data_IF_206965776397
#
_entry.id   IF_206965776397
#
_cell.length_a   1.000
_cell.length_b   1.000
_cell.length_c   1.000
_cell.angle_alpha   90.00
_cell.angle_beta   90.00
_cell.angle_gamma   90.00
#
_symmetry.space_group_name_H-M   'P 1'
#
loop_
_entity.id
_entity.type
_entity.pdbx_description
1 polymer ?
#
# COMPACT_ATOMS: atom_id res chain seq x y z
N UNK A 1 -58.70 -29.49 33.60
CA UNK A 1 -59.71 -30.85 32.92
C UNK A 1 -60.20 -30.37 31.55
N UNK A 2 -59.47 -30.10 30.41
CA UNK A 2 -60.10 -30.34 29.19
C UNK A 2 -59.08 -31.07 28.48
N UNK A 3 -59.46 -32.21 27.36
CA UNK A 3 -58.62 -32.62 26.90
C UNK A 3 -58.73 -32.42 25.49
N UNK A 4 -58.57 -32.32 24.23
CA UNK A 4 -58.91 -32.85 22.98
C UNK A 4 -57.58 -32.72 22.09
N UNK A 5 -57.06 -33.88 21.69
CA UNK A 5 -56.99 -34.80 20.24
C UNK A 5 -55.88 -33.95 19.18
N UNK A 6 -55.09 -34.55 18.63
CA UNK A 6 -54.43 -35.24 17.84
C UNK A 6 -54.21 -34.97 16.92
N UNK A 7 -52.96 -35.18 15.81
CA UNK A 7 -52.81 -35.53 14.57
C UNK A 7 -50.98 -35.13 14.61
N UNK A 8 -50.30 -36.06 14.06
CA UNK A 8 -49.94 -37.21 13.60
C UNK A 8 -48.51 -37.52 13.69
N UNK A 9 -47.93 -38.45 14.22
CA UNK A 9 -46.51 -38.38 13.70
C UNK A 9 -46.31 -39.62 12.10
N UNK A 10 -45.62 -38.22 11.61
CA UNK A 10 -44.95 -39.25 10.40
C UNK A 10 -43.20 -38.96 10.28
N UNK A 11 -42.67 -39.82 10.42
CA UNK A 11 -41.19 -40.40 10.65
C UNK A 11 -40.72 -39.85 9.32
N UNK A 12 -39.78 -39.28 9.25
CA UNK A 12 -38.80 -39.24 7.92
C UNK A 12 -37.36 -38.78 8.59
N UNK A 13 -36.78 -40.19 8.21
CA UNK A 13 -35.59 -40.24 8.82
C UNK A 13 -34.59 -39.69 7.58
N UNK A 14 -34.11 -38.21 7.84
CA UNK A 14 -33.20 -38.02 7.19
C UNK A 14 -31.76 -37.88 7.65
N UNK A 15 -30.70 -38.98 6.72
CA UNK A 15 -29.29 -38.87 7.04
C UNK A 15 -28.76 -37.92 6.51
N UNK A 16 -28.70 -36.96 7.36
CA UNK A 16 -27.59 -36.15 6.75
C UNK A 16 -26.39 -36.86 7.06
N UNK A 17 -25.60 -36.78 5.30
CA UNK A 17 -24.22 -37.09 5.37
C UNK A 17 -23.76 -36.02 5.79
N UNK A 18 -22.87 -35.99 6.70
CA UNK A 18 -22.40 -34.78 7.16
C UNK A 18 -20.77 -35.17 6.23
N UNK A 19 -20.53 -33.92 4.92
CA UNK A 19 -19.17 -34.11 4.37
C UNK A 19 -18.68 -33.55 5.29
N UNK A 20 -17.52 -34.10 5.89
CA UNK A 20 -16.19 -33.50 6.32
C UNK A 20 -15.47 -32.52 5.34
N UNK A 21 -15.71 -31.87 5.08
CA UNK A 21 -14.78 -30.73 4.14
C UNK A 21 -13.83 -30.43 4.60
N UNK A 22 -12.56 -31.58 5.26
CA UNK A 22 -11.24 -31.04 6.03
C UNK A 22 -10.79 -30.01 5.04
N UNK A 23 -10.74 -28.33 5.94
CA UNK A 23 -10.01 -27.30 5.03
C UNK A 23 -8.50 -27.85 5.98
N UNK A 24 -7.85 -28.34 4.62
CA UNK A 24 -6.58 -28.03 4.75
C UNK A 24 -6.59 -26.66 5.39
N UNK A 25 -5.65 -26.14 6.65
CA UNK A 25 -5.44 -24.66 6.39
C UNK A 25 -4.02 -25.20 5.96
N UNK A 26 -3.46 -24.48 4.44
CA UNK A 26 -2.20 -24.49 4.12
C UNK A 26 -1.49 -23.58 5.39
N UNK A 27 -1.11 -24.64 6.18
CA UNK A 27 0.12 -23.81 6.97
C UNK A 27 1.08 -22.58 6.14
N UNK A 28 0.99 -21.10 6.36
CA UNK A 28 2.41 -20.53 6.06
C UNK A 28 3.25 -21.17 6.34
N UNK A 29 3.71 -21.65 5.28
CA UNK A 29 5.10 -21.87 5.65
C UNK A 29 5.87 -20.88 6.26
N UNK A 30 6.74 -20.92 7.32
CA UNK A 30 6.92 -20.72 8.46
C UNK A 30 8.11 -19.43 7.90
N UNK A 31 8.46 -18.75 8.39
CA UNK A 31 9.56 -17.56 7.67
C UNK A 31 10.61 -17.81 7.54
N UNK A 32 11.01 -18.04 6.12
CA UNK A 32 12.49 -18.73 5.59
C UNK A 32 13.46 -18.40 6.64
N UNK A 33 14.25 -19.67 7.45
CA UNK A 33 15.29 -19.17 8.23
C UNK A 33 16.12 -18.35 7.25
N UNK A 34 16.92 -17.56 7.57
CA UNK A 34 18.47 -16.62 7.29
C UNK A 34 19.41 -17.41 6.40
N UNK A 35 18.97 -17.28 5.41
CA UNK A 35 19.95 -18.06 4.67
C UNK A 35 20.13 -17.05 2.84
N UNK A 36 20.65 -15.64 2.97
CA UNK A 36 20.86 -15.12 1.68
C UNK A 36 21.18 -16.07 0.79
N UNK A 37 20.96 -16.57 -0.43
CA UNK A 37 21.66 -17.19 -1.65
C UNK A 37 21.90 -15.77 -2.02
N UNK A 38 22.99 -16.15 -2.94
CA UNK A 38 23.21 -14.79 -3.63
C UNK A 38 22.80 -13.92 -4.16
N UNK A 39 21.10 -14.29 -4.67
CA UNK A 39 20.13 -13.18 -4.91
C UNK A 39 18.78 -13.59 -3.65
N UNK A 40 17.77 -12.66 -3.62
CA UNK A 40 16.79 -12.72 -3.10
C UNK A 40 15.39 -12.03 -3.42
N UNK A 41 14.26 -12.00 -3.18
CA UNK A 41 13.24 -11.28 -3.69
C UNK A 41 13.05 -10.20 -3.03
N UNK A 42 13.13 -8.82 -3.32
CA UNK A 42 12.65 -7.27 -2.22
C UNK A 42 12.05 -6.41 -3.13
N UNK A 43 11.02 -6.07 -2.61
CA UNK A 43 10.13 -5.53 -3.17
C UNK A 43 10.43 -3.78 -3.35
N UNK A 44 9.99 -4.02 -4.00
CA UNK A 44 10.56 -2.42 -5.57
C UNK A 44 9.24 -1.31 -5.67
N UNK A 45 8.02 -1.80 -5.30
CA UNK A 45 6.86 -1.05 -5.33
C UNK A 45 5.96 -1.91 -4.65
N UNK A 46 4.98 -1.34 -4.10
CA UNK A 46 3.70 -1.28 -3.30
C UNK A 46 2.50 -0.26 -3.09
N UNK A 47 1.69 -0.85 -3.25
CA UNK A 47 0.43 0.16 -2.57
C UNK A 47 -0.80 -0.90 -1.71
N UNK A 48 -1.17 -0.44 -0.89
CA UNK A 48 -1.40 -0.89 0.39
C UNK A 48 -3.03 -1.16 -0.19
N UNK A 49 -3.37 -2.10 -0.11
CA UNK A 49 -5.24 -2.26 -1.08
C UNK A 49 -5.58 -1.69 0.42
N UNK A 50 -6.75 -0.70 -0.01
CA UNK A 50 -8.14 -0.36 1.05
C UNK A 50 -9.15 -0.54 1.36
N UNK A 51 -10.09 -0.84 -0.51
CA UNK A 51 -11.20 -1.18 -0.24
C UNK A 51 -11.56 -2.60 -1.22
N UNK A 52 -12.97 -2.62 -1.52
CA UNK A 52 -13.31 -3.28 -2.44
C UNK A 52 -14.23 -2.78 -3.45
N UNK A 53 -14.45 -1.66 -2.85
CA UNK A 53 -15.40 -0.61 -3.57
C UNK A 53 -15.15 0.49 -4.50
N UNK A 54 -16.33 0.01 -5.89
CA UNK A 54 -16.08 0.69 -6.92
C UNK A 54 -16.74 2.19 -6.18
N UNK A 55 -16.32 3.46 -6.69
CA UNK A 55 -17.09 4.30 -6.51
C UNK A 55 -18.44 4.41 -6.97
N UNK A 56 -19.55 5.05 -6.45
CA UNK A 56 -20.86 4.88 -6.63
C UNK A 56 -20.80 5.93 -8.31
N UNK A 57 -20.26 5.22 -9.04
CA UNK A 57 -20.19 6.12 -10.56
C UNK A 57 -19.93 5.15 -11.45
N UNK A 58 -19.77 5.64 -12.83
CA UNK A 58 -19.51 5.49 -14.32
C UNK A 58 -18.57 4.15 -14.54
N UNK A 59 -17.88 4.25 -13.63
CA UNK A 59 -16.58 3.11 -13.62
C UNK A 59 -16.63 1.97 -12.51
N UNK A 60 -17.55 1.24 -13.22
CA UNK A 60 -18.44 -0.18 -12.25
C UNK A 60 -17.60 -1.02 -12.89
N UNK A 61 -16.38 -1.33 -12.44
CA UNK A 61 -16.24 -2.75 -13.07
C UNK A 61 -16.89 -4.24 -12.51
N UNK A 62 -17.69 -4.20 -13.38
CA UNK A 62 -19.24 -5.07 -13.62
C UNK A 62 -18.92 -6.50 -14.04
N UNK A 63 -17.80 -6.95 -14.70
CA UNK A 63 -17.84 -8.10 -15.56
C UNK A 63 -16.66 -8.58 -15.99
N UNK A 64 -16.48 -8.81 -17.07
CA UNK A 64 -15.06 -9.20 -18.39
C UNK A 64 -14.69 -8.49 -18.65
N UNK A 65 -13.34 -7.64 -18.15
CA UNK A 65 -12.56 -6.54 -18.27
C UNK A 65 -11.28 -6.78 -18.58
N UNK A 66 -10.44 -5.90 -19.43
CA UNK A 66 -8.95 -5.89 -18.72
C UNK A 66 -8.70 -4.82 -18.71
N UNK A 67 -8.09 -5.11 -16.95
CA UNK A 67 -7.20 -3.92 -16.54
C UNK A 67 -5.88 -3.74 -17.03
N UNK A 68 -4.92 -2.66 -17.26
CA UNK A 68 -3.40 -2.34 -17.34
C UNK A 68 -2.97 -1.41 -16.61
N UNK A 69 -3.14 -1.81 -15.09
CA UNK A 69 -1.99 -1.36 -14.33
C UNK A 69 -0.64 -0.22 -14.39
N UNK A 70 -0.66 0.67 -14.19
CA UNK A 70 0.81 1.30 -14.61
C UNK A 70 1.28 1.45 -13.71
N UNK A 71 2.38 1.02 -12.80
CA UNK A 71 3.17 0.69 -11.83
C UNK A 71 4.88 1.41 -12.07
N UNK A 72 5.40 2.26 -11.08
CA UNK A 72 6.58 2.53 -11.16
C UNK A 72 7.64 2.06 -9.70
N UNK A 73 8.33 0.73 -10.34
CA UNK A 73 9.51 0.26 -9.58
C UNK A 73 10.20 1.58 -9.04
N UNK A 74 10.78 1.60 -7.85
CA UNK A 74 12.02 2.05 -7.34
C UNK A 74 13.50 1.82 -7.72
N UNK A 75 13.12 0.51 -7.95
CA UNK A 75 14.34 -0.33 -8.14
C UNK A 75 14.37 -1.20 -9.67
N UNK A 76 14.74 -1.33 -10.55
CA UNK A 76 15.02 -2.14 -11.59
C UNK A 76 15.78 -4.13 -11.08
N UNK A 77 15.73 -4.72 -12.57
CA UNK A 77 16.15 -6.11 -12.62
C UNK A 77 15.18 -6.59 -13.45
N UNK A 78 16.04 -7.93 -13.67
CA UNK A 78 16.10 -8.81 -14.56
C UNK A 78 14.91 -9.80 -14.56
N UNK A 79 14.02 -9.89 -13.35
CA UNK A 79 12.84 -10.97 -12.97
C UNK A 79 12.46 -10.24 -11.84
N UNK A 80 10.80 -9.77 -12.60
CA UNK A 80 9.71 -9.36 -11.53
C UNK A 80 8.52 -10.60 -10.88
N UNK A 81 8.46 -10.61 -9.63
CA UNK A 81 7.20 -11.14 -8.93
C UNK A 81 6.04 -10.11 -9.14
N UNK A 82 5.16 -10.50 -9.55
CA UNK A 82 4.01 -9.74 -9.14
C UNK A 82 2.94 -10.31 -7.99
N UNK A 83 2.40 -9.39 -7.19
CA UNK A 83 1.26 -9.94 -6.31
C UNK A 83 -0.37 -9.16 -6.53
N UNK A 84 -0.78 -10.31 -6.99
CA UNK A 84 -2.44 -9.77 -7.24
C UNK A 84 -3.01 -9.90 -5.92
N UNK A 85 -3.98 -8.66 -5.57
CA UNK A 85 -5.06 -9.00 -4.31
C UNK A 85 -6.48 -9.32 -4.41
N UNK A 86 -6.97 -9.81 -3.68
CA UNK A 86 -8.50 -10.03 -3.29
C UNK A 86 -8.47 -9.92 -1.97
N UNK A 87 -7.95 -9.41 -1.26
CA UNK A 87 -7.64 -8.76 0.16
C UNK A 87 -9.36 -8.44 1.19
N UNK A 88 -9.46 -7.27 0.50
CA UNK A 88 -11.11 -7.16 0.73
C UNK A 88 -11.91 -7.76 -0.21
N UNK A 89 -12.40 -8.28 -1.16
CA UNK A 89 -13.07 -8.54 -1.40
C UNK A 89 -14.17 -9.81 -1.36
N UNK A 90 -15.60 -9.67 -1.72
CA UNK A 90 -16.21 -10.46 -0.70
C UNK A 90 -16.70 -12.02 -1.58
N UNK A 91 -16.16 -12.10 -2.94
CA UNK A 91 -16.38 -13.31 -3.84
C UNK A 91 -14.96 -13.84 -4.16
N UNK A 92 -14.95 -14.96 -4.89
CA UNK A 92 -13.64 -15.32 -5.55
C UNK A 92 -13.10 -14.82 -6.74
N UNK A 93 -12.31 -14.18 -7.21
CA UNK A 93 -11.37 -13.42 -8.35
C UNK A 93 -11.25 -14.43 -9.58
N UNK A 94 -10.96 -14.67 -10.47
CA UNK A 94 -10.34 -15.30 -11.49
C UNK A 94 -9.53 -14.65 -12.41
N UNK A 95 -8.36 -14.71 -12.41
CA UNK A 95 -7.34 -13.58 -13.41
C UNK A 95 -7.08 -14.74 -14.55
N UNK A 96 -7.68 -14.78 -15.23
CA UNK A 96 -7.91 -15.62 -16.66
C UNK A 96 -6.27 -15.35 -17.57
N UNK A 97 -6.15 -14.31 -17.55
CA UNK A 97 -4.51 -13.67 -18.68
C UNK A 97 -4.45 -12.80 -17.71
N UNK A 98 -2.89 -12.90 -17.38
CA UNK A 98 -1.95 -11.90 -16.93
C UNK A 98 -0.69 -11.60 -17.79
N UNK A 99 -0.29 -10.53 -18.26
CA UNK A 99 0.68 -10.07 -18.59
C UNK A 99 1.60 -8.93 -18.26
N UNK A 100 2.84 -8.93 -18.77
CA UNK A 100 3.65 -7.43 -18.14
C UNK A 100 4.38 -7.11 -19.19
N UNK A 101 4.21 -5.84 -19.15
CA UNK A 101 5.44 -5.35 -20.66
C UNK A 101 5.99 -3.79 -19.68
N UNK A 102 7.15 -3.02 -20.76
CA UNK A 102 7.35 -1.65 -20.20
C UNK A 102 6.43 -1.28 -21.06
N UNK A 103 5.94 -0.16 -20.48
CA UNK A 103 4.55 1.06 -20.76
C UNK A 103 5.66 1.95 -21.67
N UNK A 104 5.26 2.23 -23.02
CA UNK A 104 5.86 2.77 -23.70
C UNK A 104 5.34 4.71 -23.44
N UNK A 105 3.94 4.50 -23.93
CA UNK A 105 2.58 5.72 -23.89
C UNK A 105 1.22 5.94 -23.63
N UNK A 106 1.32 6.41 -22.88
CA UNK A 106 -0.83 5.81 -22.66
C UNK A 106 -0.65 4.86 -22.25
N UNK A 107 -1.23 3.59 -22.44
CA UNK A 107 -1.76 2.93 -22.57
C UNK A 107 -0.54 1.49 -23.73
N UNK A 108 0.14 1.80 -24.21
CA UNK A 108 1.00 1.56 -25.07
C UNK A 108 1.67 0.91 -24.72
N UNK A 109 2.13 -0.65 -25.20
CA UNK A 109 3.64 -1.51 -24.47
C UNK A 109 4.91 -1.39 -25.71
N UNK A 110 5.91 -1.74 -24.85
CA UNK A 110 7.05 -1.72 -26.23
C UNK A 110 6.80 -3.42 -26.00
N UNK A 111 6.89 -3.89 -27.83
CA UNK A 111 6.39 -4.60 -28.07
C UNK A 111 7.44 -6.07 -27.69
N UNK A 112 8.74 -5.92 -27.60
CA UNK A 112 10.20 -6.48 -26.94
C UNK A 112 9.69 -6.93 -25.67
N UNK A 113 9.51 -6.26 -24.74
CA UNK A 113 9.10 -6.54 -23.11
C UNK A 113 7.92 -7.48 -22.84
N UNK A 114 6.57 -7.53 -23.69
CA UNK A 114 5.64 -8.07 -23.03
C UNK A 114 5.55 -9.48 -22.85
N UNK A 115 5.73 -10.14 -21.25
CA UNK A 115 5.86 -11.14 -21.16
C UNK A 115 4.57 -11.76 -20.37
N UNK A 116 3.89 -13.14 -20.38
CA UNK A 116 2.99 -13.91 -20.13
C UNK A 116 3.55 -14.13 -18.61
N UNK A 117 2.46 -13.70 -17.42
CA UNK A 117 2.46 -13.97 -16.08
C UNK A 117 1.91 -15.19 -16.17
N UNK A 118 2.58 -16.03 -14.47
CA UNK A 118 2.15 -17.28 -14.78
C UNK A 118 1.97 -17.57 -13.34
N UNK A 119 1.27 -18.53 -12.80
CA UNK A 119 0.97 -19.08 -11.25
C UNK A 119 1.25 -20.62 -11.02
N UNK A 120 1.47 -21.00 -9.73
CA UNK A 120 1.42 -22.42 -9.47
C UNK A 120 2.33 -23.48 -10.20
N UNK A 121 3.77 -22.64 -10.48
CA UNK A 121 4.69 -23.50 -11.72
C UNK A 121 4.20 -23.48 -13.13
N UNK A 122 3.53 -22.11 -13.82
CA UNK A 122 3.29 -22.25 -14.79
C UNK A 122 1.97 -22.10 -15.78
N UNK A 123 0.79 -22.03 -14.77
CA UNK A 123 -0.57 -21.75 -15.37
C UNK A 123 -0.78 -20.64 -15.55
N UNK A 124 -1.44 -20.29 -16.52
CA UNK A 124 -1.55 -18.50 -16.85
C UNK A 124 -2.94 -18.02 -16.50
N UNK A 125 -3.89 -19.06 -15.63
CA UNK A 125 -4.80 -18.37 -15.33
C UNK A 125 -4.86 -19.10 -13.49
N UNK A 126 -5.27 -18.23 -12.67
CA UNK A 126 -5.53 -17.90 -11.36
C UNK A 126 -6.80 -17.78 -10.73
N UNK A 127 -7.61 -18.64 -9.63
CA UNK A 127 -8.58 -18.04 -8.74
C UNK A 127 -8.35 -17.52 -7.43
N UNK A 128 -8.38 -16.35 -7.09
CA UNK A 128 -8.00 -15.81 -5.66
C UNK A 128 -9.05 -15.87 -4.66
N UNK A 129 -9.08 -16.58 -3.41
CA UNK A 129 -10.40 -16.39 -2.71
C UNK A 129 -10.23 -15.13 -2.23
N UNK A 130 -11.79 -14.89 -1.66
CA UNK A 130 -12.11 -13.35 -0.72
C UNK A 130 -10.69 -13.57 0.73
N UNK A 131 -10.07 -12.24 0.42
CA UNK A 131 -9.51 -11.75 2.14
C UNK A 131 -7.75 -12.37 1.52
N UNK A 132 -7.56 -13.18 0.13
CA UNK A 132 -6.65 -13.79 -0.62
C UNK A 132 -4.97 -12.90 -1.25
N UNK A 133 -4.39 -13.09 -1.18
CA UNK A 133 -3.42 -12.80 -2.40
C UNK A 133 -2.70 -13.75 -3.03
N UNK A 134 -1.99 -13.27 -3.73
CA UNK A 134 -1.40 -14.54 -4.73
C UNK A 134 -0.16 -13.54 -5.57
N UNK A 135 1.05 -13.88 -5.70
CA UNK A 135 2.05 -14.25 -5.86
C UNK A 135 2.10 -14.80 -7.73
N UNK A 136 2.60 -14.25 -8.38
CA UNK A 136 3.13 -14.93 -9.84
C UNK A 136 4.23 -15.41 -9.58
N UNK A 137 4.49 -17.01 -10.63
CA UNK A 137 5.74 -17.10 -10.50
C UNK A 137 6.99 -16.37 -11.51
N UNK A 138 8.25 -16.27 -11.17
CA UNK A 138 9.15 -15.49 -11.66
C UNK A 138 9.29 -15.40 -13.36
N UNK A 139 8.51 -13.77 -13.51
CA UNK A 139 8.46 -13.31 -14.92
C UNK A 139 10.30 -13.01 -15.75
N UNK A 140 10.40 -13.27 -16.36
CA UNK A 140 11.88 -12.66 -16.83
C UNK A 140 11.22 -11.80 -17.78
N UNK A 141 11.84 -9.87 -17.50
CA UNK A 141 11.65 -8.98 -17.93
C UNK A 141 12.93 -7.85 -17.07
N UNK A 142 13.61 -7.56 -18.32
CA UNK A 142 14.43 -6.59 -17.54
C UNK A 142 13.98 -5.36 -17.60
N UNK A 143 13.77 -5.19 -16.58
CA UNK A 143 13.08 -3.33 -16.30
C UNK A 143 14.09 -1.77 -15.15
N UNK A 144 14.31 -0.77 -15.94
CA UNK A 144 15.07 -0.03 -14.77
C UNK A 144 14.83 0.39 -14.10
N UNK A 145 15.05 1.42 -12.96
CA UNK A 145 14.53 1.97 -11.93
C UNK A 145 13.80 3.20 -12.29
N UNK A 146 12.38 3.49 -11.81
CA UNK A 146 11.83 4.57 -12.35
C UNK A 146 10.97 4.39 -13.80
N UNK A 147 11.57 3.12 -14.48
CA UNK A 147 10.63 2.63 -15.95
C UNK A 147 9.28 2.18 -15.43
N UNK A 148 8.32 3.02 -16.15
CA UNK A 148 6.88 2.38 -15.88
C UNK A 148 6.59 0.88 -16.64
N UNK A 149 6.01 0.18 -15.47
CA UNK A 149 5.55 -1.27 -15.64
C UNK A 149 4.28 -1.06 -16.14
N UNK A 150 3.76 -1.93 -17.15
CA UNK A 150 2.93 -1.99 -17.27
C UNK A 150 1.71 -3.25 -17.01
N UNK A 151 1.24 -3.61 -15.71
CA UNK A 151 0.82 -5.30 -15.46
C UNK A 151 -0.72 -5.53 -16.05
N UNK A 152 -1.12 -6.01 -17.48
CA UNK A 152 -2.50 -5.94 -17.98
C UNK A 152 -3.19 -7.20 -17.01
N UNK A 153 -4.31 -7.34 -16.43
CA UNK A 153 -4.98 -8.43 -15.60
C UNK A 153 -6.29 -8.43 -16.20
N UNK A 154 -6.83 -9.39 -17.07
CA UNK A 154 -8.37 -10.09 -17.46
C UNK A 154 -8.45 -10.70 -16.55
N UNK A 155 -10.10 -10.29 -16.16
CA UNK A 155 -10.55 -11.09 -15.30
C UNK A 155 -11.85 -11.91 -16.28
N UNK A 156 -12.53 -13.06 -15.95
CA UNK A 156 -13.65 -13.74 -17.20
C UNK A 156 -15.19 -13.46 -16.20
N UNK A 157 -15.73 -12.53 -15.34
CA UNK A 157 -16.58 -12.42 -14.88
C UNK A 157 -16.69 -11.29 -13.95
N UNK A 158 -18.16 -11.32 -13.24
CA UNK A 158 -18.41 -10.43 -11.91
C UNK A 158 -16.99 -11.00 -10.64
N UNK A 159 -15.90 -10.04 -11.36
CA UNK A 159 -15.17 -10.29 -10.17
C UNK A 159 -15.69 -9.68 -8.65
N UNK A 160 -17.12 -9.13 -8.37
CA UNK A 160 -17.79 -8.30 -7.82
C UNK A 160 -16.85 -6.80 -7.45
N UNK A 161 -16.98 -6.47 -6.76
CA UNK A 161 -16.22 -5.48 -5.92
C UNK A 161 -14.57 -5.75 -5.95
N UNK A 162 -14.03 -4.87 -6.68
CA UNK A 162 -12.48 -4.73 -6.76
C UNK A 162 -11.77 -4.17 -5.92
N UNK A 163 -10.93 -5.20 -5.77
CA UNK A 163 -9.97 -4.91 -4.30
C UNK A 163 -8.79 -3.98 -5.20
N UNK A 164 -8.61 -3.06 -4.69
CA UNK A 164 -7.42 -1.94 -5.12
C UNK A 164 -7.05 -0.85 -3.94
N UNK A 165 -6.14 -0.12 -4.37
CA UNK A 165 -5.52 1.22 -3.71
C UNK A 165 -5.69 2.14 -4.57
N UNK A 166 -6.67 2.93 -3.77
CA UNK A 166 -7.48 3.93 -3.97
C UNK A 166 -6.82 5.88 -4.52
N UNK A 167 -5.19 5.62 -4.07
CA UNK A 167 -4.86 6.88 -4.74
C UNK A 167 -3.78 6.29 -5.56
N UNK A 168 -3.46 5.36 -6.43
CA UNK A 168 -2.58 4.96 -7.35
C UNK A 168 -1.30 6.22 -7.71
N UNK A 169 -1.66 7.41 -7.58
CA UNK A 169 -1.39 8.73 -8.27
C UNK A 169 -0.49 8.50 -9.39
N UNK A 170 -1.05 7.62 -10.62
CA UNK A 170 -0.56 6.97 -11.88
C UNK A 170 -1.87 6.53 -12.36
N UNK A 171 -1.56 7.39 -13.75
CA UNK A 171 -2.78 6.68 -14.40
C UNK A 171 -3.11 5.34 -14.74
N UNK A 172 -3.65 4.44 -14.86
CA UNK A 172 -4.20 3.58 -15.09
C UNK A 172 -5.12 3.21 -16.44
N UNK A 173 -5.18 2.27 -17.07
CA UNK A 173 -6.43 2.14 -18.06
C UNK A 173 -6.86 0.53 -17.67
N UNK A 174 -8.50 0.75 -18.36
CA UNK A 174 -9.51 -0.61 -18.27
C UNK A 174 -10.01 -0.74 -19.92
N UNK A 175 -10.55 -1.46 -20.06
CA UNK A 175 -11.23 -1.55 -21.06
C UNK A 175 -12.91 -1.31 -20.95
N UNK A 176 -13.78 -0.88 -21.71
CA UNK A 176 -14.95 -1.33 -21.03
C UNK A 176 -15.49 -2.19 -21.12
N UNK A 177 -16.62 -2.75 -19.99
CA UNK A 177 -16.80 -4.09 -19.77
C UNK A 177 -17.47 -5.01 -21.20
N UNK A 178 -16.91 -6.52 -21.32
CA UNK A 178 -17.42 -7.38 -22.25
C UNK A 178 -16.66 -7.26 -23.36
N UNK A 179 -15.28 -6.23 -23.64
CA UNK A 179 -14.79 -6.80 -24.44
C UNK A 179 -13.60 -7.74 -24.26
N UNK A 180 -13.68 -8.28 -23.56
CA UNK A 180 -12.80 -9.62 -23.16
C UNK A 180 -11.36 -9.69 -23.30
N UNK A 181 -10.23 -10.29 -23.21
CA UNK A 181 -8.72 -10.33 -23.34
C UNK A 181 -8.01 -9.69 -24.10
N UNK A 182 -7.61 -8.05 -23.96
CA UNK A 182 -6.76 -7.09 -24.35
C UNK A 182 -5.44 -7.33 -23.72
N UNK A 183 -5.09 -8.40 -22.58
CA UNK A 183 -3.92 -8.40 -22.15
C UNK A 183 -2.36 -8.14 -22.55
N UNK A 184 -2.61 -8.87 -24.08
CA UNK A 184 -1.27 -8.78 -25.00
C UNK A 184 -1.21 -7.92 -25.71
N UNK A 185 -2.81 -6.97 -25.83
CA UNK A 185 -2.28 -5.90 -26.97
C UNK A 185 -1.35 -4.60 -26.75
N UNK A 186 -0.89 -4.42 -28.14
CA UNK A 186 0.02 -3.54 -27.67
C UNK A 186 -0.12 -1.88 -27.84
N UNK A 187 -0.88 -2.06 -28.39
CA UNK A 187 -1.76 -0.56 -28.85
C UNK A 187 -2.35 -0.52 -27.92
N UNK A 188 -2.94 1.10 -27.21
CA UNK A 188 -3.63 1.33 -26.38
C UNK A 188 -5.25 1.65 -26.50
N UNK A 189 -5.79 1.17 -27.43
CA UNK A 189 -6.97 1.52 -28.46
C UNK A 189 -8.22 0.69 -27.90
N UNK A 190 -8.03 -0.20 -27.33
CA UNK A 190 -8.96 -0.89 -26.57
C UNK A 190 -9.35 -0.17 -25.17
N UNK A 191 -8.10 0.36 -24.22
CA UNK A 191 -8.15 0.97 -23.07
C UNK A 191 -8.94 2.58 -23.13
N UNK A 192 -10.08 2.60 -23.08
CA UNK A 192 -10.55 3.98 -23.46
C UNK A 192 -11.37 4.37 -22.36
N UNK A 193 -10.66 4.14 -20.90
CA UNK A 193 -11.37 4.38 -19.64
C UNK A 193 -10.04 4.70 -18.69
N UNK A 194 -9.92 5.30 -18.13
CA UNK A 194 -8.69 5.88 -17.54
C UNK A 194 -9.02 5.97 -15.60
N UNK A 195 -7.83 5.58 -15.24
CA UNK A 195 -8.45 5.46 -13.37
C UNK A 195 -7.12 5.95 -12.78
N UNK A 196 -6.85 6.42 -11.49
CA UNK A 196 -5.93 6.72 -11.07
C UNK A 196 -5.57 5.98 -9.46
N UNK A 197 -6.71 4.50 -9.21
CA UNK A 197 -6.48 4.23 -8.38
C UNK A 197 -5.60 2.76 -9.11
N UNK A 198 -5.43 1.69 -7.83
CA UNK A 198 -4.54 0.63 -8.17
C UNK A 198 -5.03 -0.56 -8.43
N UNK A 199 -6.25 -1.05 -9.29
CA UNK A 199 -7.24 -2.31 -9.27
C UNK A 199 -6.39 -3.40 -9.48
N UNK A 200 -6.50 -4.54 -8.19
CA UNK A 200 -5.70 -5.85 -7.99
C UNK A 200 -4.10 -5.66 -8.05
N UNK A 201 -3.96 -5.13 -8.26
CA UNK A 201 -2.00 -5.15 -7.80
C UNK A 201 -2.04 -4.50 -6.20
N UNK A 202 -1.23 -5.34 -5.95
CA UNK A 202 -0.57 -4.87 -4.60
C UNK A 202 1.29 -4.61 -4.15
N UNK A 203 1.89 -5.33 -4.84
CA UNK A 203 2.96 -5.21 -5.00
C UNK A 203 4.08 -5.78 -5.87
N UNK A 204 5.04 -5.09 -6.28
CA UNK A 204 5.94 -6.01 -7.76
C UNK A 204 7.30 -5.91 -6.84
N UNK A 205 7.69 -7.11 -7.00
CA UNK A 205 9.15 -7.81 -6.35
C UNK A 205 10.06 -8.10 -7.49
N UNK A 206 11.69 -7.93 -7.14
CA UNK A 206 12.70 -7.90 -7.72
C UNK A 206 13.60 -9.14 -7.61
N UNK A 207 13.92 -9.66 -8.36
CA UNK A 207 15.22 -10.61 -7.96
C UNK A 207 16.44 -9.98 -7.54
N UNK A 208 17.08 -9.72 -6.36
CA UNK A 208 17.81 -9.14 -6.37
C UNK A 208 18.90 -9.32 -5.60
N UNK A 209 20.60 -8.70 -5.80
CA UNK A 209 22.04 -9.31 -4.69
C UNK A 209 21.52 -9.58 -3.12
N UNK A 210 21.98 -9.99 -2.50
CA UNK A 210 21.76 -10.28 -1.77
C UNK A 210 22.21 -8.99 -0.47
N UNK A 211 22.86 -7.67 -1.00
CA UNK A 211 23.33 -6.44 -0.06
C UNK A 211 21.70 -6.03 -0.56
N UNK A 212 20.91 -6.27 -1.26
CA UNK A 212 19.69 -5.30 -1.72
C UNK A 212 18.50 -5.09 -0.16
N UNK A 213 18.33 -4.23 0.30
CA UNK A 213 17.04 -4.45 1.16
C UNK A 213 15.87 -3.51 0.99
N UNK A 214 14.66 -3.52 1.28
CA UNK A 214 13.54 -2.55 1.05
C UNK A 214 13.44 -1.79 2.79
N UNK A 215 12.91 -0.67 2.40
CA UNK A 215 12.82 0.39 3.58
C UNK A 215 11.34 0.26 3.17
N UNK A 216 9.89 0.44 4.15
CA UNK A 216 8.84 0.53 4.18
C UNK A 216 8.14 2.02 4.50
N UNK A 217 7.73 2.83 3.45
CA UNK A 217 7.45 4.01 4.07
C UNK A 217 5.65 3.84 4.82
N UNK A 218 5.50 3.50 5.78
CA UNK A 218 4.39 3.53 6.38
C UNK A 218 3.56 4.05 6.92
N UNK A 219 2.04 4.78 6.35
CA UNK A 219 1.51 5.86 6.94
C UNK A 219 0.11 6.39 6.36
N UNK A 220 -0.47 7.85 6.17
CA UNK A 220 -1.93 8.08 6.01
C UNK A 220 -1.44 9.17 4.61
N UNK A 221 -2.53 9.77 4.30
CA UNK A 221 -2.41 10.61 2.59
C UNK A 221 -1.18 11.28 2.51
N UNK A 222 -0.45 11.69 3.34
CA UNK A 222 0.84 12.15 3.21
C UNK A 222 1.66 11.49 2.94
N UNK A 223 2.01 10.39 2.75
CA UNK A 223 3.04 9.06 2.88
C UNK A 223 2.13 8.42 1.01
N UNK A 224 1.35 8.54 1.31
CA UNK A 224 0.57 7.82 -0.45
C UNK A 224 0.88 8.92 -1.36
N UNK A 225 1.30 9.88 -0.60
CA UNK A 225 1.57 11.69 -1.75
C UNK A 225 0.62 12.20 -2.29
N UNK A 226 -0.73 12.26 -1.43
CA UNK A 226 -1.51 13.67 -2.33
C UNK A 226 -1.35 14.40 -2.00
N UNK A 227 -1.87 15.33 -2.95
CA UNK A 227 -1.84 16.48 -3.33
C UNK A 227 -2.91 17.27 -3.26
N UNK A 228 -3.27 18.43 -2.21
CA UNK A 228 -4.74 18.76 -2.28
C UNK A 228 -5.08 19.88 -3.67
N UNK A 229 -6.05 19.74 -4.54
CA UNK A 229 -6.07 20.85 -5.46
C UNK A 229 -7.21 22.29 -4.51
N UNK A 230 -7.71 21.57 -3.81
CA UNK A 230 -9.06 22.56 -3.14
C UNK A 230 -9.04 22.24 -2.06
N UNK A 231 -9.41 23.21 -1.18
CA UNK A 231 -9.58 23.41 0.05
C UNK A 231 -10.43 21.99 0.98
N UNK A 232 -11.36 21.55 0.44
CA UNK A 232 -12.01 20.29 1.27
C UNK A 232 -10.50 19.21 0.84
N UNK A 233 -9.22 19.26 0.23
CA UNK A 233 -8.34 18.39 0.09
C UNK A 233 -9.03 16.47 -0.22
N UNK A 234 -10.10 16.77 -1.03
CA UNK A 234 -10.68 15.56 -1.72
C UNK A 234 -10.43 15.12 -3.38
N UNK A 235 -9.69 16.34 -3.61
CA UNK A 235 -9.10 16.66 -5.32
C UNK A 235 -7.61 16.56 -5.13
N UNK A 236 -7.40 15.34 -6.12
CA UNK A 236 -5.63 15.53 -6.42
C UNK A 236 -5.98 16.97 -7.26
N UNK A 237 -4.67 16.91 -7.23
CA UNK A 237 -3.81 17.81 -8.59
C UNK A 237 -3.50 17.31 -9.34
N UNK A 238 -4.12 17.40 -10.90
CA UNK A 238 -4.45 16.56 -11.58
C UNK A 238 -2.71 16.75 -12.50
N UNK A 239 -2.04 17.73 -12.45
CA UNK A 239 -0.14 17.84 -12.59
C UNK A 239 0.42 16.88 -11.76
N UNK A 240 0.06 16.62 -11.21
CA UNK A 240 1.44 15.64 -9.95
C UNK A 240 0.82 14.38 -10.34
N UNK A 241 0.11 13.83 -10.83
CA UNK A 241 -0.18 11.74 -11.80
C UNK A 241 0.82 11.80 -12.54
N UNK A 242 1.17 10.59 -12.73
CA UNK A 242 2.73 10.11 -13.54
C UNK A 242 3.63 11.20 -12.92
N UNK A 243 4.06 12.01 -12.20
CA UNK A 243 5.15 12.38 -12.19
C UNK A 243 6.44 11.96 -10.72
N UNK A 244 5.98 11.15 -9.73
CA UNK A 244 6.56 10.43 -9.16
C UNK A 244 7.51 11.43 -8.25
N UNK A 245 6.20 12.51 -7.93
CA UNK A 245 7.23 13.57 -7.05
C UNK A 245 5.98 13.04 -5.14
N UNK A 246 6.33 11.89 -4.79
CA UNK A 246 5.76 11.77 -3.63
C UNK A 246 7.14 11.90 -2.79
N UNK A 247 6.81 11.76 -1.23
CA UNK A 247 8.58 11.27 -0.73
C UNK A 247 9.04 10.14 -1.19
N UNK A 248 8.28 9.26 -0.96
CA UNK A 248 9.14 8.26 -1.15
C UNK A 248 10.20 7.83 -1.90
N UNK A 249 8.97 8.78 -3.21
CA UNK A 249 10.04 8.84 -4.88
C UNK A 249 10.91 9.66 -4.35
N UNK A 250 11.39 10.84 -3.92
CA UNK A 250 12.47 11.82 -3.82
C UNK A 250 13.33 11.05 -2.78
N UNK A 251 12.86 10.53 -1.90
CA UNK A 251 13.63 9.69 -0.78
C UNK A 251 14.86 7.95 -1.54
N UNK A 252 14.03 7.65 -2.64
CA UNK A 252 14.62 7.12 -3.41
C UNK A 252 15.63 7.35 -4.51
N UNK A 253 15.13 8.49 -4.98
CA UNK A 253 16.05 9.06 -6.26
C UNK A 253 17.29 9.17 -4.94
N UNK A 254 17.31 9.69 -4.04
CA UNK A 254 18.50 10.32 -2.82
C UNK A 254 19.15 9.04 -2.50
N UNK A 255 18.70 8.11 -2.13
CA UNK A 255 19.61 6.83 -1.91
C UNK A 255 20.12 6.32 -2.89
N UNK A 256 19.53 6.31 -4.66
CA UNK A 256 20.40 5.81 -5.92
C UNK A 256 22.07 7.37 -6.21
N UNK A 257 21.21 8.19 -5.88
CA UNK A 257 22.51 9.26 -5.63
C UNK A 257 23.79 8.54 -4.75
N UNK A 258 23.21 8.38 -3.77
CA UNK A 258 24.02 7.88 -2.82
C UNK A 258 24.97 6.53 -2.99
N UNK A 259 24.45 5.92 -4.37
CA UNK A 259 24.69 4.58 -4.55
C UNK A 259 24.54 3.61 -3.36
N UNK A 260 23.14 3.97 -2.72
CA UNK A 260 22.72 3.14 -1.94
C UNK A 260 22.28 1.70 -2.32
N UNK A 261 21.93 0.44 -1.76
CA UNK A 261 21.30 -0.61 -2.03
C UNK A 261 20.34 -0.91 -1.70
N UNK A 262 19.34 0.03 -0.93
CA UNK A 262 18.04 0.31 -0.16
C UNK A 262 16.96 0.57 -1.48
N UNK A 263 16.14 -0.14 -0.65
CA UNK A 263 14.63 0.36 -1.80
C UNK A 263 13.60 0.58 -1.00
N UNK A 264 13.11 1.97 -1.68
CA UNK A 264 11.79 2.49 -0.83
C UNK A 264 10.50 1.56 -1.41
N UNK A 265 9.63 1.79 -0.71
CA UNK A 265 8.34 0.85 -1.11
C UNK A 265 7.17 1.79 -0.44
N UNK A 266 6.30 1.90 -0.76
CA UNK A 266 4.64 3.06 0.20
C UNK A 266 4.10 2.42 0.29
N UNK A 267 3.53 2.33 1.33
CA UNK A 267 2.23 1.34 2.16
C UNK A 267 1.84 2.68 3.12
N UNK A 268 1.23 4.03 2.22
CA UNK A 268 0.28 4.91 2.42
C UNK A 268 -0.38 4.69 2.14
N UNK A 269 -1.68 5.08 3.25
CA UNK A 269 -2.64 5.35 2.75
C UNK A 269 -3.90 6.41 3.22
N UNK A 270 -4.53 7.30 1.84
CA UNK A 270 -5.61 8.25 2.31
C UNK A 270 -6.36 8.35 3.39
N UNK A 271 -6.09 9.28 4.72
CA UNK A 271 -7.08 9.20 5.19
C UNK A 271 -6.90 8.13 6.61
N UNK A 272 -6.05 7.36 6.45
CA UNK A 272 -5.55 6.35 7.64
C UNK A 272 -5.72 6.66 8.94
N UNK A 273 -5.72 6.29 9.77
CA UNK A 273 -5.74 6.19 10.87
C UNK A 273 -5.03 5.25 11.81
N UNK A 274 -4.16 5.31 12.52
CA UNK A 274 -3.19 4.60 13.36
C UNK A 274 -3.97 3.63 14.23
N UNK A 275 -5.39 3.71 14.85
CA UNK A 275 -5.74 3.28 15.92
C UNK A 275 -6.99 2.58 15.71
N UNK A 276 -7.89 2.86 14.58
CA UNK A 276 -8.99 2.80 13.65
C UNK A 276 -9.15 2.22 12.15
N UNK A 277 -10.26 1.89 11.88
CA UNK A 277 -10.33 1.98 10.97
C UNK A 277 -11.13 3.48 10.07
N UNK A 278 -10.34 3.41 8.80
CA UNK A 278 -11.18 4.77 8.33
C UNK A 278 -12.68 4.94 8.01
N UNK A 279 -13.23 6.10 8.31
CA UNK A 279 -14.81 6.28 8.36
C UNK A 279 -15.92 5.71 6.94
N UNK A 280 -14.76 5.02 6.10
CA UNK A 280 -15.30 4.28 4.81
C UNK A 280 -14.13 3.19 4.31
N UNK A 281 -14.32 2.22 3.83
CA UNK A 281 -13.19 1.29 3.29
C UNK A 281 -12.21 2.01 2.42
N UNK A 282 -12.55 2.93 1.48
CA UNK A 282 -11.46 3.47 0.79
C UNK A 282 -10.22 4.24 1.74
N UNK A 283 -10.28 4.73 2.71
CA UNK A 283 -9.28 5.01 3.94
C UNK A 283 -8.51 4.23 4.95
N UNK A 284 -9.00 2.60 4.41
CA UNK A 284 -8.38 1.68 4.82
C UNK A 284 -8.43 0.92 6.74
N UNK A 285 -8.07 -0.57 6.81
CA UNK A 285 -8.05 -0.64 7.71
C UNK A 285 -7.18 0.21 8.94
N UNK A 286 -7.33 -0.30 10.49
CA UNK A 286 -6.14 0.94 11.01
C UNK A 286 -4.77 0.50 11.15
N UNK A 287 -3.96 1.52 10.96
CA UNK A 287 -2.86 1.14 11.24
C UNK A 287 -2.20 -0.25 11.51
N UNK A 288 -2.68 0.05 12.72
CA UNK A 288 -2.17 -1.07 13.80
C UNK A 288 -2.68 -2.65 13.57
N UNK A 289 -3.51 -2.87 12.73
CA UNK A 289 -4.07 -4.24 11.97
C UNK A 289 -3.64 -4.09 10.99
N UNK A 290 -3.14 -3.70 10.28
CA UNK A 290 -2.18 -3.55 8.55
C UNK A 290 -0.90 -3.94 8.71
N UNK A 291 0.01 -3.92 9.64
CA UNK A 291 1.05 -3.84 9.81
C UNK A 291 1.86 -5.41 9.21
N UNK A 292 1.30 -7.02 9.36
CA UNK A 292 1.51 -7.97 8.85
C UNK A 292 1.34 -7.67 7.01
N UNK A 293 0.10 -7.31 6.55
CA UNK A 293 0.05 -7.16 5.55
C UNK A 293 0.53 -6.24 4.49
N UNK A 294 0.74 -5.09 5.01
CA UNK A 294 1.62 -3.98 4.50
C UNK A 294 2.80 -3.78 4.42
N UNK A 295 3.69 -4.56 5.73
CA UNK A 295 4.73 -4.43 6.04
C UNK A 295 5.70 -5.40 6.02
N UNK A 296 5.47 -6.82 6.95
CA UNK A 296 5.71 -7.94 7.32
C UNK A 296 6.01 -8.94 6.24
N UNK A 297 5.29 -8.43 5.39
CA UNK A 297 4.73 -8.98 4.35
C UNK A 297 5.94 -9.30 2.97
N UNK A 298 6.37 -8.07 2.64
CA UNK A 298 7.46 -7.08 1.66
C UNK A 298 8.89 -8.22 1.90
N UNK A 299 8.95 -8.49 1.15
CA UNK A 299 10.66 -9.31 0.73
C UNK A 299 11.55 -8.23 0.82
N UNK A 300 12.53 -8.44 1.44
CA UNK A 300 13.94 -7.77 1.94
C UNK A 300 13.48 -6.57 2.77
N UNK A 301 12.36 -6.34 3.56
CA UNK A 301 12.23 -5.24 4.63
C UNK A 301 13.05 -5.49 5.67
N UNK A 302 13.71 -4.48 6.06
CA UNK A 302 14.23 -4.09 7.41
C UNK A 302 14.39 -3.30 7.93
N UNK A 303 13.56 -2.26 7.08
CA UNK A 303 13.36 -0.58 7.99
C UNK A 303 11.90 -0.19 7.50
N UNK A 304 11.50 0.31 8.74
CA UNK A 304 10.41 0.82 8.49
C UNK A 304 10.17 2.36 9.05
N UNK A 305 9.88 3.44 7.71
CA UNK A 305 9.33 4.80 8.43
C UNK A 305 7.79 4.92 8.76
N UNK A 306 7.52 4.88 10.07
CA UNK A 306 5.99 4.50 10.55
C UNK A 306 6.14 6.29 10.66
N UNK A 307 4.78 6.97 10.31
CA UNK A 307 4.74 8.34 9.67
C UNK A 307 3.03 8.21 9.41
N UNK A 308 2.43 7.91 10.66
CA UNK A 308 0.78 7.92 10.56
C UNK A 308 -0.05 9.15 11.98
N UNK A 309 -1.01 9.00 12.07
CA UNK A 309 -2.25 10.19 12.63
C UNK A 309 -2.46 10.86 13.19
N UNK A 310 -2.35 12.08 12.25
CA UNK A 310 -3.00 13.51 11.71
C UNK A 310 -4.40 13.21 11.66
N UNK A 311 -4.86 11.99 10.78
CA UNK A 311 -5.85 11.93 10.76
C UNK A 311 -6.99 11.36 12.52
N UNK A 312 -6.29 10.46 13.13
CA UNK A 312 -6.77 9.53 14.45
C UNK A 312 -6.60 11.71 15.11
N UNK A 313 -6.16 12.08 14.84
CA UNK A 313 -6.68 13.78 15.86
C UNK A 313 -7.56 14.67 15.46
N UNK A 314 -8.11 14.41 13.69
CA UNK A 314 -8.95 15.15 13.15
C UNK A 314 -9.97 14.17 12.75
N UNK A 315 -10.27 13.36 12.51
CA UNK A 315 -11.45 12.56 12.62
C UNK A 315 -12.77 11.84 13.60
N UNK A 316 -13.79 12.01 13.45
CA UNK A 316 -14.20 13.36 13.71
C UNK A 316 -14.09 13.61 15.44
N UNK A 317 -13.73 12.68 16.41
CA UNK A 317 -13.74 12.61 17.50
C UNK A 317 -11.98 12.57 17.81
N UNK A 318 -11.05 13.02 18.02
CA UNK A 318 -9.80 13.10 18.50
C UNK A 318 -9.24 12.54 19.38
N UNK A 319 -8.55 11.31 19.03
CA UNK A 319 -7.55 10.47 19.89
C UNK A 319 -7.08 11.06 20.67
N UNK A 320 -7.79 11.30 22.25
CA UNK A 320 -6.22 11.05 23.48
C UNK A 320 -5.02 10.89 23.04
N UNK A 321 -4.09 11.53 23.55
CA UNK A 321 -2.74 11.87 23.66
C UNK A 321 -1.98 10.34 23.93
N UNK A 322 -2.66 9.62 25.10
CA UNK A 322 -2.48 8.90 25.88
C UNK A 322 -2.87 7.09 24.89
N UNK A 323 -3.89 7.33 24.19
CA UNK A 323 -4.42 5.84 23.52
C UNK A 323 -3.17 6.00 22.13
N UNK A 324 -2.89 7.28 21.20
CA UNK A 324 -2.16 7.76 20.23
C UNK A 324 -0.64 6.58 20.37
N UNK A 325 0.04 7.95 21.36
CA UNK A 325 1.33 6.92 22.19
C UNK A 325 1.42 5.48 22.50
N UNK A 326 0.18 4.85 23.30
CA UNK A 326 0.33 3.52 23.36
C UNK A 326 0.46 2.96 22.01
N UNK A 327 -0.55 3.65 20.73
CA UNK A 327 -0.84 2.50 19.65
C UNK A 327 0.82 2.89 18.81
N UNK A 328 1.31 3.77 18.97
CA UNK A 328 2.74 4.27 18.65
C UNK A 328 3.85 2.89 19.37
N UNK A 329 3.60 3.00 20.61
CA UNK A 329 4.84 1.99 21.48
C UNK A 329 4.29 0.12 20.58
N UNK A 330 2.96 -0.14 20.47
CA UNK A 330 2.11 -1.30 20.30
C UNK A 330 3.29 -1.48 18.83
N UNK A 331 3.22 -0.28 17.89
CA UNK A 331 3.81 -0.45 16.56
C UNK A 331 4.95 -1.08 16.52
N UNK A 332 5.91 -0.25 17.20
CA UNK A 332 7.12 -0.34 17.97
C UNK A 332 7.75 -1.67 18.15
N UNK A 333 6.92 -1.94 19.06
CA UNK A 333 7.57 -3.14 19.60
C UNK A 333 6.95 -4.46 19.02
N UNK A 334 5.59 -4.30 17.81
CA UNK A 334 5.87 -5.44 16.90
C UNK A 334 6.48 -5.52 15.97
N UNK A 335 7.10 -4.25 15.35
CA UNK A 335 8.02 -4.21 14.24
C UNK A 335 9.45 -4.55 14.80
N UNK A 336 9.62 -4.30 15.87
CA UNK A 336 11.33 -4.82 16.74
C UNK A 336 11.04 -6.32 16.82
N UNK A 337 9.56 -6.70 17.53
CA UNK A 337 9.61 -8.13 17.69
C UNK A 337 9.57 -9.33 16.18
N UNK A 338 9.36 -8.67 15.26
CA UNK A 338 9.63 -8.99 13.52
C UNK A 338 11.20 -8.68 13.31
N UNK A 339 12.35 -8.35 14.11
CA UNK A 339 13.34 -7.80 13.93
C UNK A 339 13.46 -6.33 13.14
N UNK A 340 12.62 -5.19 12.78
CA UNK A 340 12.75 -4.80 11.74
C UNK A 340 13.67 -3.22 12.43
N UNK A 341 13.91 -2.74 12.01
CA UNK A 341 14.24 -1.25 12.70
C UNK A 341 13.32 0.12 12.54
N UNK A 342 12.96 0.85 13.21
CA UNK A 342 11.61 1.96 12.82
C UNK A 342 11.98 2.98 13.19
N UNK A 343 11.66 3.75 12.54
CA UNK A 343 11.99 5.62 12.56
C UNK A 343 10.41 6.09 12.72
N UNK A 344 10.42 6.97 13.35
CA UNK A 344 9.33 7.36 13.86
C UNK A 344 9.22 8.71 13.63
N UNK A 345 7.83 8.77 12.09
CA UNK A 345 7.77 10.44 11.93
C UNK A 345 7.04 11.19 13.04
N UNK A 346 7.36 12.87 13.45
CA UNK A 346 6.38 13.73 13.82
C UNK A 346 5.33 14.61 12.91
N UNK A 347 4.03 14.46 13.45
CA UNK A 347 3.27 14.78 12.46
C UNK A 347 2.98 16.29 12.19
N UNK A 348 3.20 16.39 10.67
CA UNK A 348 2.62 17.94 10.27
C UNK A 348 1.93 18.79 11.11
N UNK A 349 2.19 20.19 11.23
CA UNK A 349 0.98 21.19 11.79
C UNK A 349 -0.08 21.27 10.44
N UNK A 350 -1.27 21.16 11.13
CA UNK A 350 -2.25 21.44 10.04
C UNK A 350 -3.45 21.92 10.76
N UNK A 351 -3.40 23.10 11.86
CA UNK A 351 -4.38 23.87 12.43
C UNK A 351 -5.42 24.73 11.93
N UNK A 352 -5.09 24.85 10.60
CA UNK A 352 -5.75 25.83 9.41
C UNK A 352 -6.47 24.91 8.01
N UNK A 353 -5.87 23.54 8.08
CA UNK A 353 -6.22 22.56 7.34
C UNK A 353 -7.89 22.52 7.71
N UNK A 354 -8.67 22.16 7.12
CA UNK A 354 -10.00 21.57 7.66
C UNK A 354 -10.57 20.65 8.48
N UNK A 355 -10.62 19.56 7.90
CA UNK A 355 -10.33 18.23 8.72
C UNK A 355 -9.71 18.17 10.40
N UNK A 356 -8.36 18.56 9.65
CA UNK A 356 -6.96 18.17 11.26
C UNK A 356 -6.98 19.35 11.74
N UNK A 357 -7.85 20.44 11.85
CA UNK A 357 -7.73 22.02 12.30
C UNK A 357 -9.45 22.42 12.69
N UNK A 358 -9.48 22.94 11.61
CA UNK A 358 -10.40 23.64 11.99
C UNK A 358 -12.17 23.19 12.07
N UNK A 359 -12.13 22.06 11.98
CA UNK A 359 -13.33 21.08 12.08
C UNK A 359 -13.17 20.26 13.30
N UNK A 360 -12.09 19.73 13.84
CA UNK A 360 -11.91 18.92 14.67
C UNK A 360 -11.84 19.10 16.19
N UNK A 361 -12.94 18.73 16.87
CA UNK A 361 -13.37 18.95 18.35
C UNK A 361 -13.11 17.19 19.26
N UNK A 362 -12.02 17.37 20.21
CA UNK A 362 -11.60 19.00 20.63
C UNK A 362 -10.62 19.31 19.42
N UNK A 363 -9.62 20.39 19.86
CA UNK A 363 -8.67 20.68 18.50
C UNK A 363 -7.48 20.44 18.65
N UNK A 364 -7.54 19.73 17.16
CA UNK A 364 -6.22 18.43 17.23
C UNK A 364 -4.43 19.25 17.58
N UNK A 365 -4.37 20.44 17.19
CA UNK A 365 -3.21 20.72 17.49
C UNK A 365 -2.52 20.82 19.06
N UNK A 366 -2.89 21.28 20.12
CA UNK A 366 -2.60 20.77 21.76
C UNK A 366 -2.22 19.61 21.69
N UNK A 367 -3.13 18.59 21.01
CA UNK A 367 -2.83 17.25 21.23
C UNK A 367 -1.35 16.54 20.58
N UNK A 368 -1.08 17.03 19.46
CA UNK A 368 -0.12 17.13 18.28
C UNK A 368 1.02 17.80 18.88
N UNK A 369 0.91 18.69 19.43
CA UNK A 369 2.37 19.38 19.80
C UNK A 369 2.71 18.63 21.06
N UNK A 370 1.66 17.93 21.77
CA UNK A 370 2.34 16.65 23.06
C UNK A 370 2.64 15.41 21.93
N UNK A 371 2.37 15.29 21.72
CA UNK A 371 2.42 13.82 20.66
C UNK A 371 3.77 14.14 20.11
N UNK A 372 3.89 15.18 19.12
CA UNK A 372 5.40 15.02 18.61
C UNK A 372 6.26 15.76 19.57
N UNK A 373 6.50 16.41 20.75
CA UNK A 373 7.31 16.32 21.88
C UNK A 373 7.22 14.80 22.72
N UNK A 374 6.44 13.77 22.93
CA UNK A 374 7.02 12.34 23.06
C UNK A 374 7.63 11.75 21.82
N UNK A 375 7.30 11.79 20.59
CA UNK A 375 7.87 11.62 19.16
C UNK A 375 9.04 11.54 19.32
N UNK A 376 10.19 13.01 19.65
CA UNK A 376 11.44 13.66 20.16
C UNK A 376 12.22 12.72 20.98
N UNK A 377 11.40 12.77 22.44
CA UNK A 377 11.80 12.17 23.72
C UNK A 377 11.81 11.22 23.61
N UNK A 378 10.79 10.22 23.30
CA UNK A 378 11.52 8.65 23.48
C UNK A 378 12.65 8.02 23.20
N UNK A 379 12.54 6.81 23.22
CA UNK A 379 13.98 6.12 22.66
C UNK A 379 13.79 4.50 22.74
N UNK A 380 12.21 4.38 22.37
CA UNK A 380 11.60 3.43 21.33
C UNK A 380 12.24 2.87 20.30
N UNK A 381 11.77 3.58 19.00
CA UNK A 381 12.47 4.17 18.20
C UNK A 381 13.37 3.97 17.99
N UNK A 382 14.07 3.40 16.74
CA UNK A 382 15.00 3.33 16.39
C UNK A 382 16.24 4.93 16.22
N UNK A 383 15.20 5.62 15.22
CA UNK A 383 15.41 7.32 14.97
C UNK A 383 13.88 7.58 14.94
N UNK A 384 14.21 8.84 15.21
CA UNK A 384 13.17 9.80 15.13
C UNK A 384 13.52 11.00 13.09
N UNK A 385 12.42 11.06 12.87
CA UNK A 385 12.56 12.41 11.70
C UNK A 385 11.44 12.89 11.82
N UNK A 386 12.14 14.56 12.14
CA UNK A 386 11.18 15.47 12.49
C UNK A 386 10.64 16.47 11.14
N UNK A 387 9.45 15.49 10.96
CA UNK A 387 8.41 16.14 9.25
C UNK A 387 8.00 17.64 10.11
N UNK A 388 7.94 18.02 11.11
CA UNK A 388 7.24 19.14 11.85
C UNK A 388 7.95 20.35 11.64
N UNK A 389 9.29 20.48 12.02
CA UNK A 389 10.29 20.83 12.18
C UNK A 389 10.62 21.44 10.77
N UNK A 390 10.59 20.83 9.56
CA UNK A 390 10.84 20.85 8.09
C UNK A 390 10.27 21.80 7.87
N UNK A 391 8.66 21.10 7.55
CA UNK A 391 7.84 21.67 7.17
C UNK A 391 6.94 23.30 7.61
N UNK A 392 7.08 23.55 9.08
CA UNK A 392 6.04 24.58 9.69
C UNK A 392 6.76 25.85 9.06
N UNK A 393 5.91 26.54 9.34
CA UNK A 393 5.91 27.73 9.46
C UNK A 393 6.81 28.31 10.32
N UNK A 394 8.04 29.18 10.22
CA UNK A 394 8.81 29.91 11.16
C UNK A 394 7.82 30.64 12.26
N UNK A 395 6.85 31.64 11.37
CA UNK A 395 6.16 32.42 12.51
C UNK A 395 5.21 31.90 13.08
N UNK A 396 4.52 30.87 12.66
CA UNK A 396 3.26 29.95 13.46
C UNK A 396 3.22 28.40 13.09
N UNK A 397 4.19 28.28 14.01
CA UNK A 397 4.59 26.69 13.79
C UNK A 397 3.11 25.62 13.92
N UNK A 398 2.13 25.90 14.34
CA UNK A 398 1.12 25.34 13.94
C UNK A 398 0.21 24.86 12.51
N UNK A 399 0.90 26.02 11.61
CA UNK A 399 1.03 25.82 9.97
C UNK A 399 1.67 25.38 9.47
N UNK A 400 1.43 24.69 8.09
CA UNK A 400 2.62 24.20 6.92
C UNK A 400 2.94 25.47 6.63
N UNK A 401 4.37 26.00 5.90
CA UNK A 401 4.99 26.89 5.57
C UNK A 401 4.62 26.65 3.89
N UNK A 402 4.04 28.12 3.54
CA UNK A 402 3.26 28.70 2.31
C UNK A 402 3.59 27.87 1.34
N UNK A 403 5.13 27.65 1.12
CA UNK A 403 5.75 27.33 -0.08
C UNK A 403 5.54 25.59 -0.27
N UNK A 404 5.13 25.32 1.39
CA UNK A 404 4.85 23.37 1.18
C UNK A 404 3.72 23.31 1.37
N UNK A 405 2.69 23.95 1.65
CA UNK A 405 1.26 23.89 1.91
C UNK A 405 0.42 23.80 0.72
N UNK A 406 -0.11 22.74 0.33
CA UNK A 406 -0.91 23.03 -1.20
C UNK A 406 -2.36 23.55 -0.52
N UNK A 407 -3.43 23.38 -1.51
CA UNK A 407 -4.75 24.08 -1.06
C UNK A 407 -5.58 23.95 -0.04
N UNK A 408 -5.24 22.43 0.35
CA UNK A 408 -5.98 22.50 1.42
C UNK A 408 -5.54 22.89 2.96
N UNK A 409 -4.23 23.34 3.13
CA UNK A 409 -3.47 23.14 4.35
C UNK A 409 -2.97 22.22 4.99
N UNK A 410 -2.99 21.10 4.68
CA UNK A 410 -3.12 19.68 5.46
C UNK A 410 -2.13 19.10 4.68
N UNK A 411 -2.43 18.52 2.95
CA UNK A 411 -1.02 18.00 2.51
C UNK A 411 -0.15 19.11 2.10
N UNK A 412 1.35 18.24 1.68
CA UNK A 412 1.95 18.88 1.17
C UNK A 412 2.27 19.04 -0.58
N UNK A 413 2.87 19.81 -1.09
CA UNK A 413 3.27 20.48 -2.55
C UNK A 413 4.46 20.03 -2.52
N UNK A 414 4.74 18.79 -4.06
CA UNK A 414 6.15 18.49 -4.71
C UNK A 414 6.89 19.10 -3.93
N UNK A 415 7.14 20.56 -3.36
CA UNK A 415 8.65 20.85 -2.95
C UNK A 415 8.26 20.68 -1.69
N UNK A 416 7.04 20.56 -0.79
CA UNK A 416 7.01 20.23 0.44
C UNK A 416 7.50 18.62 0.23
N UNK A 417 7.09 17.34 -0.48
CA UNK A 417 7.49 16.66 0.00
C UNK A 417 9.16 15.92 -0.84
N UNK A 418 9.48 16.81 -1.27
CA UNK A 418 10.89 16.59 -1.30
C UNK A 418 11.86 17.42 -0.11
N UNK A 419 11.40 18.33 0.31
CA UNK A 419 11.48 18.77 1.61
C UNK A 419 11.66 17.52 2.73
N UNK A 420 10.59 17.03 3.17
CA UNK A 420 10.29 15.55 3.58
C UNK A 420 11.38 14.69 3.60
N UNK A 421 11.48 14.32 2.00
CA UNK A 421 12.35 13.05 1.87
C UNK A 421 13.97 14.31 2.16
N UNK A 422 14.29 15.17 1.83
CA UNK A 422 15.28 15.64 2.43
C UNK A 422 15.59 15.56 3.26
N UNK A 423 14.60 15.02 5.25
CA UNK A 423 14.85 15.29 6.23
C UNK A 423 14.96 14.38 6.81
N UNK A 424 15.13 12.91 6.06
CA UNK A 424 15.46 11.68 6.10
C UNK A 424 16.49 11.15 6.12
N UNK A 425 17.63 10.73 7.22
CA UNK A 425 19.10 10.16 7.52
C UNK A 425 18.94 8.95 6.67
N UNK A 426 19.23 8.94 5.73
CA UNK A 426 19.59 7.71 4.76
C UNK A 426 20.33 6.74 5.49
N UNK A 427 21.29 7.06 6.41
CA UNK A 427 22.48 6.64 7.09
C UNK A 427 21.93 5.77 7.71
N UNK A 428 20.65 5.73 8.57
CA UNK A 428 19.78 4.84 9.79
C UNK A 428 19.63 3.91 9.25
N UNK A 429 19.78 3.89 7.84
CA UNK A 429 18.51 2.19 7.04
C UNK A 429 20.14 1.48 7.05
N UNK A 430 20.34 0.58 8.13
CA UNK A 430 21.32 -0.16 8.87
C UNK A 430 20.91 -1.55 8.58
N UNK A 431 19.81 -1.87 8.64
CA UNK A 431 19.05 -3.59 8.55
C UNK A 431 19.28 -3.87 7.50
N UNK A 432 20.54 -4.91 7.83
CA UNK A 432 20.75 -6.02 6.70
C UNK A 432 20.65 -7.14 7.45
N UNK A 433 19.79 -7.95 6.82
CA UNK A 433 19.46 -9.58 7.48
C UNK A 433 20.78 -10.12 7.31
N UNK A 434 21.26 -9.56 6.33
CA UNK A 434 22.35 -10.77 5.57
C UNK A 434 23.38 -10.35 6.20
N UNK A 435 24.21 -9.33 6.82
CA UNK A 435 25.01 -9.19 7.43
C UNK A 435 24.82 -9.44 9.44
N UNK A 436 23.63 -10.05 10.00
CA UNK A 436 23.40 -10.02 10.99
C UNK A 436 23.72 -11.13 11.66
N UNK A 437 23.70 -12.52 10.53
CA UNK A 437 24.06 -13.56 10.89
C UNK A 437 25.65 -14.15 10.18
N UNK A 438 26.42 -13.32 10.42
CA UNK A 438 27.86 -13.41 10.17
C UNK A 438 28.94 -12.30 11.50
N UNK A 439 27.94 -12.00 12.78
CA UNK A 439 28.81 -11.28 13.44
C UNK A 439 28.20 -11.19 14.91
N UNK A 440 28.50 -12.60 15.44
CA UNK A 440 28.56 -12.86 17.09
C UNK A 440 29.10 -14.44 17.24
N UNK A 441 30.61 -14.54 16.86
CA UNK A 441 31.13 -15.40 17.41
C UNK A 441 32.94 -14.71 17.56
N UNK A 442 33.60 -13.86 18.86
CA UNK A 442 34.28 -13.45 19.06
C UNK A 442 34.43 -12.71 20.45
#
# INVERSE_FOLDING_TARGET
>A
MSRDFRYGLLAAICVSALAATSVTATAWAGAPGAGCGDRHWVSTWSASPTDAVESTGPETPGGEQTYRVVVTPHRGGDSVRIRLTNRFGSEPVTFTRVTVGRQTQGAALDPDSVRPVTFAGGSTSTTVAPGADVASDPVPITVEGFEPLSISIHTDGRSGQVTGHASGNATSYYTPPGLGDHTADLAGDAFSQTTTRVPFVSQVDMLAPAGVTTVVAFGDSATDGHVGADFFGTQQVAGVVDQNVRYPDFLQRRLDEAGSDVVVTNAGIGGNRLLSDGLVPALGRAGESRIEADVLTQPGVTDVIVWIGMNDLGMPIGAPYEQLVTGYTRVIDRLHDAGLRVHLGTMMPASNGLADGLTSFPPADPVRVRVNSWIRSQRLSDSVIDFDAAVRDPNNPSILERRYASADNLHPTPDGYRLIADTVDITEFTGNECTAVNGSDN
#
